data_IF_142848497687
#
_entry.id   IF_142848497687
#
_cell.length_a   1.000
_cell.length_b   1.000
_cell.length_c   1.000
_cell.angle_alpha   90.00
_cell.angle_beta   90.00
_cell.angle_gamma   90.00
#
_symmetry.space_group_name_H-M   'P 1'
#
loop_
_entity.id
_entity.type
_entity.pdbx_description
1 polymer ?
#
# COMPACT_ATOMS: atom_id res chain seq x y z
N UNK A 1 -2.35 19.04 -11.93
CA UNK A 1 -3.02 17.89 -12.87
C UNK A 1 -1.89 17.06 -14.03
N UNK A 2 -0.86 17.96 -14.48
CA UNK A 2 -0.19 17.03 -15.25
C UNK A 2 0.85 15.87 -14.99
N UNK A 3 1.09 15.95 -13.32
CA UNK A 3 1.79 15.05 -13.14
C UNK A 3 1.02 13.81 -12.98
N UNK A 4 0.10 13.76 -12.71
CA UNK A 4 -1.01 12.29 -12.83
C UNK A 4 -0.78 11.53 -14.42
N UNK A 5 -1.24 12.44 -15.46
CA UNK A 5 -1.59 11.59 -16.54
C UNK A 5 0.35 11.15 -16.98
N UNK A 6 1.50 11.44 -16.82
CA UNK A 6 2.65 11.11 -17.34
C UNK A 6 3.03 10.02 -16.62
N UNK A 7 2.06 9.63 -15.40
CA UNK A 7 2.55 8.50 -14.73
C UNK A 7 1.63 7.07 -15.18
N UNK A 8 0.41 7.14 -15.93
CA UNK A 8 -0.18 6.26 -16.18
C UNK A 8 0.37 5.97 -17.45
N UNK A 9 0.91 6.63 -18.63
CA UNK A 9 1.68 6.32 -19.68
C UNK A 9 2.83 5.50 -19.44
N UNK A 10 3.50 5.86 -18.00
CA UNK A 10 4.78 4.99 -18.19
C UNK A 10 4.36 3.52 -17.42
N UNK A 11 3.30 3.24 -16.62
CA UNK A 11 2.91 2.06 -16.42
C UNK A 11 2.61 0.97 -17.85
N UNK A 12 2.33 1.25 -18.36
CA UNK A 12 1.52 0.72 -19.30
C UNK A 12 2.54 0.28 -20.62
N UNK A 13 3.32 1.35 -20.96
CA UNK A 13 4.33 1.43 -21.66
C UNK A 13 5.35 0.46 -21.24
N UNK A 14 5.76 0.59 -19.92
CA UNK A 14 6.57 -0.56 -19.12
C UNK A 14 6.19 -2.04 -18.98
N UNK A 15 5.05 -2.37 -18.96
CA UNK A 15 4.18 -3.44 -18.89
C UNK A 15 4.12 -3.84 -20.62
N UNK A 16 4.10 -3.08 -21.53
CA UNK A 16 4.56 -3.52 -23.09
C UNK A 16 5.80 -4.00 -23.30
N UNK A 17 6.61 -2.82 -22.91
CA UNK A 17 8.29 -3.84 -23.05
C UNK A 17 8.02 -5.03 -22.20
N UNK A 18 8.03 -5.35 -20.96
CA UNK A 18 7.66 -6.64 -20.47
C UNK A 18 7.64 -7.78 -21.14
N UNK A 19 5.99 -7.42 -21.67
CA UNK A 19 5.85 -8.34 -22.84
C UNK A 19 6.57 -8.89 -23.78
N UNK A 20 7.51 -7.65 -24.43
CA UNK A 20 8.37 -8.40 -25.62
C UNK A 20 9.57 -9.26 -24.94
N UNK A 21 10.20 -9.14 -23.76
CA UNK A 21 10.63 -9.37 -23.24
C UNK A 21 10.84 -11.26 -23.10
N UNK A 22 9.47 -11.72 -22.38
CA UNK A 22 8.82 -12.72 -22.03
C UNK A 22 8.90 -13.50 -23.23
N UNK A 23 9.28 -14.40 -22.98
CA UNK A 23 9.03 -15.85 -24.19
C UNK A 23 8.10 -15.88 -24.11
N UNK A 24 6.61 -17.11 -24.74
CA UNK A 24 5.84 -16.95 -25.17
C UNK A 24 5.71 -18.15 -23.44
N UNK A 25 3.74 -17.50 -22.64
CA UNK A 25 4.04 -18.07 -21.48
C UNK A 25 4.63 -17.86 -20.64
N UNK A 26 5.30 -16.83 -20.48
CA UNK A 26 6.25 -16.21 -19.65
C UNK A 26 5.58 -15.41 -18.78
N UNK A 27 5.83 -15.69 -17.47
CA UNK A 27 5.83 -15.14 -15.95
C UNK A 27 6.41 -14.06 -15.81
N UNK A 28 5.62 -12.89 -15.08
CA UNK A 28 6.03 -11.91 -14.29
C UNK A 28 5.65 -11.84 -13.25
N UNK A 29 6.32 -11.20 -12.29
CA UNK A 29 5.32 -10.65 -10.87
C UNK A 29 5.79 -9.29 -10.52
N UNK A 30 4.90 -8.60 -10.25
CA UNK A 30 5.07 -7.06 -9.57
C UNK A 30 4.92 -6.94 -8.11
N UNK A 31 5.80 -5.84 -7.65
CA UNK A 31 4.93 -5.61 -5.97
C UNK A 31 4.79 -4.10 -6.15
N UNK A 32 3.33 -3.99 -5.86
CA UNK A 32 2.73 -2.16 -6.23
C UNK A 32 1.63 -1.93 -5.06
N UNK A 33 1.34 -0.37 -4.62
CA UNK A 33 0.76 0.20 -3.63
C UNK A 33 -1.21 -1.06 -3.92
N UNK A 34 -1.72 -1.36 -3.26
CA UNK A 34 -2.56 -2.73 -2.82
C UNK A 34 -3.73 -1.43 -3.42
N UNK A 35 -3.35 -0.26 -3.02
CA UNK A 35 -4.72 0.90 -3.55
C UNK A 35 -4.60 1.22 -4.70
N UNK A 36 -3.47 0.67 -5.76
CA UNK A 36 -3.74 0.90 -7.10
C UNK A 36 -4.09 -0.35 -8.23
N UNK A 37 -4.35 -1.53 -7.18
CA UNK A 37 -3.81 -2.97 -7.38
C UNK A 37 -5.13 -3.22 -8.96
N UNK A 38 -6.52 -2.56 -9.00
CA UNK A 38 -7.01 -2.41 -10.36
C UNK A 38 -6.48 -1.83 -11.41
N UNK A 39 -6.13 -0.81 -10.97
CA UNK A 39 -5.23 -0.01 -12.33
C UNK A 39 -4.27 -0.71 -13.01
N UNK A 40 -3.04 -1.31 -11.98
CA UNK A 40 -2.28 -2.42 -12.69
C UNK A 40 -2.68 -3.13 -13.07
N UNK A 41 -3.92 -4.14 -12.86
CA UNK A 41 -4.13 -5.30 -13.87
C UNK A 41 -4.76 -4.76 -14.59
N UNK A 42 -5.39 -3.80 -15.11
CA UNK A 42 -6.07 -3.40 -16.23
C UNK A 42 -4.93 -3.09 -17.09
N UNK A 43 -3.85 -2.25 -16.65
CA UNK A 43 -2.34 -2.03 -17.23
C UNK A 43 -1.80 -3.32 -17.93
N UNK A 44 -1.85 -4.50 -16.96
CA UNK A 44 -1.15 -5.63 -17.69
C UNK A 44 -2.18 -6.13 -18.64
N UNK A 45 -3.59 -5.93 -18.35
CA UNK A 45 -4.09 -6.87 -19.56
C UNK A 45 -4.12 -6.06 -20.80
N UNK A 46 -4.29 -4.55 -20.79
CA UNK A 46 -3.63 -3.64 -22.64
C UNK A 46 -2.45 -4.24 -22.97
N UNK A 47 -1.47 -4.84 -21.95
CA UNK A 47 -0.24 -4.83 -22.82
C UNK A 47 -0.37 -6.70 -23.03
N UNK A 48 -1.58 -7.39 -22.75
CA UNK A 48 -1.14 -8.90 -23.05
C UNK A 48 -0.81 -9.51 -21.87
N UNK A 49 -0.56 -9.20 -20.93
CA UNK A 49 -0.24 -10.04 -19.55
C UNK A 49 -1.35 -10.06 -19.03
N UNK A 50 -1.86 -11.55 -18.54
CA UNK A 50 -2.99 -12.14 -18.34
C UNK A 50 -2.75 -12.19 -16.19
N UNK A 51 -3.18 -11.04 -15.36
CA UNK A 51 -3.34 -11.56 -14.36
C UNK A 51 -3.39 -12.46 -13.56
N UNK A 52 -2.55 -13.79 -12.96
CA UNK A 52 -3.07 -14.90 -12.51
C UNK A 52 -3.37 -15.15 -11.38
N UNK A 53 -2.53 -14.77 -10.51
CA UNK A 53 -2.28 -14.68 -9.04
C UNK A 53 -1.91 -13.10 -8.27
N UNK A 54 -2.43 -13.28 -7.20
CA UNK A 54 -2.39 -12.02 -6.04
C UNK A 54 -2.13 -12.48 -4.91
N UNK A 55 -1.43 -11.54 -4.06
CA UNK A 55 -1.06 -11.71 -2.91
C UNK A 55 -0.79 -10.73 -2.28
N UNK A 56 -1.98 -10.49 -0.99
CA UNK A 56 -1.95 -8.57 -0.42
C UNK A 56 -0.55 -8.85 0.86
N UNK A 57 -0.17 -8.19 0.81
CA UNK A 57 1.17 -7.64 1.86
C UNK A 57 0.50 -7.32 2.70
N UNK A 58 0.73 -7.10 3.75
CA UNK A 58 0.12 -6.54 5.37
C UNK A 58 1.36 -5.92 6.31
N UNK A 59 1.92 -4.84 6.63
CA UNK A 59 2.42 -5.00 7.45
C UNK A 59 2.56 -5.74 8.50
N UNK A 60 1.17 -5.78 8.90
CA UNK A 60 1.13 -6.36 10.92
C UNK A 60 -0.60 -7.00 10.45
N UNK A 61 -0.85 -7.57 11.23
CA UNK A 61 -2.29 -8.18 11.49
C UNK A 61 -3.55 -7.20 11.69
N UNK A 62 -3.05 -6.18 12.15
CA UNK A 62 -3.62 -5.00 12.79
C UNK A 62 -3.73 -3.71 11.85
N UNK A 63 -3.13 -3.77 10.59
CA UNK A 63 -2.96 -3.05 9.51
C UNK A 63 -3.58 -3.32 8.41
N UNK A 64 -3.93 -2.37 7.37
CA UNK A 64 -4.52 -2.79 6.40
C UNK A 64 -3.38 -2.82 5.44
N UNK A 65 -3.86 -3.58 4.26
CA UNK A 65 -2.47 -4.23 3.05
C UNK A 65 -2.28 -3.03 2.60
N UNK A 66 -1.33 -2.72 2.85
CA UNK A 66 -0.30 -1.33 1.84
C UNK A 66 0.09 -1.92 0.44
N UNK A 67 0.42 -3.13 0.03
CA UNK A 67 1.13 -3.32 -1.23
C UNK A 67 0.41 -4.97 -1.50
N UNK A 68 0.55 -5.13 -2.96
CA UNK A 68 0.05 -5.88 -3.28
C UNK A 68 1.01 -6.57 -4.46
N UNK A 69 1.45 -8.06 -4.32
CA UNK A 69 2.14 -8.86 -5.24
C UNK A 69 1.09 -9.22 -6.36
N UNK A 70 1.35 -9.17 -7.80
CA UNK A 70 0.37 -9.72 -8.97
C UNK A 70 1.48 -11.13 -9.46
N UNK A 71 0.91 -11.72 -9.91
CA UNK A 71 1.94 -12.44 -11.04
C UNK A 71 0.66 -12.43 -12.35
N UNK A 72 1.25 -12.33 -13.21
CA UNK A 72 0.44 -12.44 -14.63
C UNK A 72 1.65 -13.35 -15.51
N UNK A 73 0.32 -13.94 -16.59
CA UNK A 73 1.25 -14.46 -17.78
C UNK A 73 0.93 -14.21 -19.28
N UNK A 74 2.08 -14.01 -20.23
CA UNK A 74 1.72 -13.55 -21.44
C UNK A 74 0.85 -14.71 -22.29
N UNK A 75 -0.16 -14.00 -22.80
CA UNK A 75 -0.96 -14.79 -23.54
C UNK A 75 -2.07 -15.76 -23.47
N UNK A 76 -2.14 -15.24 -22.03
CA UNK A 76 -2.97 -16.46 -20.97
C UNK A 76 -4.61 -15.62 -20.88
N UNK A 77 -5.43 -16.98 -21.13
CA UNK A 77 -6.95 -15.82 -20.69
C UNK A 77 -7.06 -15.80 -19.17
N UNK A 78 -7.77 -14.76 -18.87
CA UNK A 78 -7.92 -13.57 -17.40
C UNK A 78 -8.28 -15.54 -16.50
N UNK A 79 -7.84 -14.78 -15.20
CA UNK A 79 -8.48 -15.73 -14.14
C UNK A 79 -7.49 -15.77 -12.96
N UNK A 80 -8.22 -14.93 -11.81
CA UNK A 80 -7.42 -14.95 -11.05
C UNK A 80 -7.30 -15.19 -9.85
N UNK A 81 -6.35 -15.96 -9.30
CA UNK A 81 -6.36 -16.54 -8.39
C UNK A 81 -6.11 -15.61 -6.94
N UNK A 82 -5.99 -15.56 -5.74
CA UNK A 82 -6.34 -14.78 -4.13
C UNK A 82 -5.11 -15.94 -3.61
N UNK A 83 -4.28 -15.15 -3.17
CA UNK A 83 -3.18 -16.14 -2.42
C UNK A 83 -3.48 -16.20 -0.69
N UNK A 84 -3.09 -16.79 0.01
CA UNK A 84 -3.28 -16.24 1.85
C UNK A 84 -2.75 -14.75 1.60
N UNK A 85 -2.84 -14.03 2.98
CA UNK A 85 -2.11 -13.03 3.13
C UNK A 85 -0.61 -13.20 3.31
N UNK A 86 0.03 -12.61 2.86
CA UNK A 86 1.39 -12.03 3.75
C UNK A 86 1.43 -10.84 4.57
N UNK A 87 1.68 -11.18 6.20
CA UNK A 87 2.47 -10.34 6.97
C UNK A 87 3.65 -10.23 6.95
N UNK A 88 4.35 -9.05 7.31
CA UNK A 88 5.85 -8.90 7.56
C UNK A 88 6.01 -8.91 8.62
N UNK A 89 5.48 -8.16 9.78
CA UNK A 89 6.03 -8.27 11.31
C UNK A 89 4.43 -8.82 11.69
N UNK A 90 5.47 -9.69 12.88
CA UNK A 90 4.11 -10.17 14.11
C UNK A 90 3.68 -8.61 15.11
N UNK A 91 3.17 -9.40 16.16
CA UNK A 91 3.17 -8.31 16.65
C UNK A 91 3.87 -7.73 17.84
N UNK A 92 4.78 -8.31 18.08
CA UNK A 92 6.50 -8.04 18.82
C UNK A 92 7.18 -7.46 17.39
N UNK A 93 6.85 -6.54 16.32
CA UNK A 93 7.86 -6.27 15.58
C UNK A 93 8.78 -6.91 14.71
N UNK A 94 8.85 -8.28 15.16
CA UNK A 94 9.84 -9.20 14.44
C UNK A 94 9.07 -10.01 12.85
N UNK A 95 10.11 -10.31 12.33
CA UNK A 95 9.28 -10.50 10.81
C UNK A 95 8.84 -12.07 11.12
N UNK A 96 7.56 -11.81 10.34
CA UNK A 96 6.99 -13.14 10.18
C UNK A 96 7.69 -14.58 9.99
N UNK A 97 7.28 -15.62 10.52
CA UNK A 97 8.17 -16.92 9.89
C UNK A 97 8.27 -17.39 8.42
N UNK A 98 7.26 -16.76 7.30
CA UNK A 98 7.14 -16.96 5.87
C UNK A 98 8.36 -15.67 5.38
N UNK A 99 8.57 -14.78 6.31
CA UNK A 99 9.83 -13.27 5.65
C UNK A 99 10.97 -13.98 6.19
N UNK A 100 10.94 -14.42 6.84
CA UNK A 100 12.32 -14.92 7.71
C UNK A 100 12.60 -15.90 6.92
N UNK A 101 11.90 -17.14 6.39
CA UNK A 101 11.94 -18.10 5.51
C UNK A 101 12.69 -17.48 4.10
N UNK A 102 11.76 -16.70 3.74
CA UNK A 102 12.10 -15.80 2.00
C UNK A 102 13.71 -15.49 2.57
N UNK A 103 14.02 -14.44 3.47
CA UNK A 103 15.13 -13.63 3.48
C UNK A 103 16.65 -14.99 3.76
N UNK A 104 16.41 -15.80 4.29
CA UNK A 104 17.02 -17.18 4.52
C UNK A 104 17.89 -18.22 3.05
N UNK A 105 16.66 -17.88 2.69
CA UNK A 105 17.33 -18.30 0.56
C UNK A 105 17.79 -17.64 -0.14
N UNK A 106 17.33 -16.08 0.22
CA UNK A 106 17.97 -15.07 -0.30
C UNK A 106 19.66 -15.45 -0.17
N UNK A 107 20.17 -15.35 0.79
CA UNK A 107 21.01 -15.29 1.38
C UNK A 107 22.60 -16.44 1.08
N UNK A 108 21.86 -17.75 0.84
CA UNK A 108 21.99 -19.29 0.36
C UNK A 108 21.99 -18.95 -0.92
N UNK A 109 21.37 -18.19 -1.73
CA UNK A 109 21.47 -17.69 -3.37
C UNK A 109 22.17 -17.22 -3.37
N UNK A 110 22.95 -15.79 -2.89
CA UNK A 110 24.04 -15.53 -3.07
C UNK A 110 24.16 -13.64 -3.73
N UNK A 111 22.82 -13.88 -3.53
CA UNK A 111 21.77 -12.36 -4.32
C UNK A 111 21.97 -11.92 -3.34
N UNK A 112 22.88 -10.51 -3.55
CA UNK A 112 23.52 -9.39 -2.66
C UNK A 112 22.16 -8.27 -2.68
N UNK A 113 21.13 -8.33 -2.11
CA UNK A 113 19.69 -7.02 -2.30
C UNK A 113 20.83 -6.14 -0.93
N UNK A 114 21.24 -4.60 -1.87
CA UNK A 114 22.01 -3.65 -1.26
C UNK A 114 21.39 -3.78 -0.10
N UNK A 115 23.07 -3.53 0.95
CA UNK A 115 22.58 -3.25 2.77
C UNK A 115 22.47 -1.66 2.86
N UNK A 116 21.88 -0.62 1.42
CA UNK A 116 21.92 0.65 2.13
C UNK A 116 20.59 1.06 2.47
N UNK A 117 19.29 0.21 2.51
CA UNK A 117 18.16 1.14 2.73
C UNK A 117 17.69 0.46 4.29
N UNK A 118 17.74 0.00 4.37
CA UNK A 118 16.95 -1.15 5.70
C UNK A 118 17.27 -0.26 6.75
N UNK A 119 18.54 0.35 7.06
CA UNK A 119 19.03 0.56 8.52
C UNK A 119 18.85 1.94 8.83
N UNK A 120 18.01 2.78 7.26
CA UNK A 120 17.64 4.29 7.79
C UNK A 120 15.61 4.00 8.65
N UNK A 121 15.35 2.81 8.77
CA UNK A 121 13.63 2.85 9.26
C UNK A 121 13.86 2.98 10.26
N UNK A 122 15.08 2.41 11.32
CA UNK A 122 15.13 2.33 12.69
C UNK A 122 15.01 3.21 13.41
N UNK A 123 15.73 4.95 13.14
CA UNK A 123 15.69 5.85 13.17
C UNK A 123 15.16 7.46 13.43
N UNK A 124 13.91 6.94 12.68
CA UNK A 124 12.60 8.10 13.18
C UNK A 124 11.77 7.46 14.60
N UNK A 125 12.20 7.31 15.52
CA UNK A 125 11.93 7.56 16.88
C UNK A 125 10.80 8.68 16.31
N UNK A 126 9.70 9.23 16.81
CA UNK A 126 9.19 11.00 16.72
C UNK A 126 9.56 11.38 18.22
N UNK A 127 10.69 12.39 18.35
CA UNK A 127 10.90 12.58 19.26
C UNK A 127 9.82 13.79 19.77
N UNK A 128 9.69 12.91 21.31
CA UNK A 128 8.26 13.83 22.19
C UNK A 128 8.54 14.97 21.77
N UNK A 129 7.45 15.84 21.23
CA UNK A 129 7.18 17.08 21.48
C UNK A 129 6.78 17.19 22.78
N UNK A 130 7.47 17.97 22.95
CA UNK A 130 7.32 18.69 24.66
C UNK A 130 6.88 19.73 24.53
N UNK A 131 5.32 20.16 24.75
CA UNK A 131 4.30 20.74 25.04
C UNK A 131 5.22 21.35 26.08
N UNK A 132 5.27 22.79 25.29
CA UNK A 132 5.79 24.13 26.62
C UNK A 132 4.05 24.77 26.34
N UNK A 133 3.76 24.53 27.67
CA UNK A 133 2.37 25.22 27.94
C UNK A 133 2.65 26.70 28.07
N UNK A 134 1.87 27.46 27.03
CA UNK A 134 2.26 29.31 27.15
C UNK A 134 1.58 29.40 28.38
N UNK A 135 2.19 30.11 29.28
CA UNK A 135 1.77 30.48 30.67
C UNK A 135 0.72 31.89 30.19
N UNK A 136 -0.22 31.56 31.10
CA UNK A 136 -1.48 32.63 31.50
C UNK A 136 -1.20 34.56 30.90
N UNK A 137 -2.22 34.52 30.03
CA UNK A 137 -2.82 35.77 30.48
C UNK A 137 -4.56 35.60 30.14
N UNK A 138 -5.05 35.96 30.96
CA UNK A 138 -6.42 35.42 30.11
C UNK A 138 -7.20 36.63 29.50
N UNK A 139 -8.52 35.97 28.63
CA UNK A 139 -9.59 37.16 27.69
C UNK A 139 -10.76 36.48 28.47
N UNK A 140 -11.32 37.24 28.80
CA UNK A 140 -12.66 37.29 28.96
C UNK A 140 -13.91 36.64 28.37
N UNK A 141 -14.31 35.97 28.06
CA UNK A 141 -15.29 35.06 26.70
C UNK A 141 -16.52 36.15 26.93
N UNK A 142 -17.49 36.43 26.30
CA UNK A 142 -18.83 37.14 26.17
C UNK A 142 -19.87 36.05 26.15
N UNK A 143 -20.62 36.08 27.16
CA UNK A 143 -21.84 34.74 27.13
C UNK A 143 -22.84 34.98 26.10
N UNK A 144 -22.96 33.67 25.17
CA UNK A 144 -24.06 34.17 24.12
C UNK A 144 -25.03 33.45 24.61
N UNK A 145 -26.25 34.15 25.26
CA UNK A 145 -27.60 33.97 25.70
C UNK A 145 -27.87 32.41 25.03
N UNK A 146 -28.70 31.58 25.77
CA UNK A 146 -29.71 30.86 25.53
C UNK A 146 -30.88 31.34 25.15
N UNK A 147 -31.47 31.46 23.96
CA UNK A 147 -33.00 31.33 23.68
C UNK A 147 -33.78 29.86 23.89
N UNK A 148 -34.17 29.70 24.83
CA UNK A 148 -35.50 29.02 24.33
C UNK A 148 -36.26 29.66 24.13
N UNK A 149 -37.06 29.35 22.97
CA UNK A 149 -38.80 29.47 22.90
C UNK A 149 -39.21 28.49 22.13
N UNK A 150 -39.99 27.06 22.32
CA UNK A 150 -40.78 26.63 22.91
C UNK A 150 -42.41 27.06 22.39
N UNK A 151 -43.12 26.47 21.62
CA UNK A 151 -44.11 26.72 21.21
C UNK A 151 -44.72 26.31 20.14
N UNK A 152 -45.40 24.78 20.00
CA UNK A 152 -47.01 24.33 20.20
C UNK A 152 -47.74 24.85 19.40
N UNK A 153 -48.03 23.49 18.83
CA UNK A 153 -49.82 23.24 18.64
C UNK A 153 -50.57 24.09 17.47
N UNK A 154 -51.21 23.23 16.79
CA UNK A 154 -52.29 23.16 15.75
C UNK A 154 -52.45 23.60 14.46
N UNK A 155 -53.09 22.26 14.20
CA UNK A 155 -54.31 22.46 13.15
C UNK A 155 -54.04 22.71 11.67
N UNK A 156 -54.62 21.09 10.89
CA UNK A 156 -55.68 21.55 10.33
C UNK A 156 -55.66 20.01 9.18
#
# INVERSE_FOLDING_TARGET
>A
SLARHQQKSGLTAWFKMAYHLLRGKGRMAVIYPAARMLEVMKDMEKAGLAPKRFQLIYPSAQKAANLVMIEALKDARPMLHPEPPLMIYEPDGTLTAPLRKIYAMERASGVHAGDGEIQHARERHPQQVRHEQPSGKGLLLPELHRHDENQAEQEN
#
